data_IF_615328373672
#
_entry.id   IF_615328373672
#
_cell.length_a   1.000
_cell.length_b   1.000
_cell.length_c   1.000
_cell.angle_alpha   90.00
_cell.angle_beta   90.00
_cell.angle_gamma   90.00
#
_symmetry.space_group_name_H-M   'P 1'
#
loop_
_entity.id
_entity.type
_entity.pdbx_description
1 polymer ?
#
# COMPACT_ATOMS: atom_id res chain seq x y z
N UNK A 1 -102.87 -3.32 31.43
CA UNK A 1 -102.35 -4.59 30.02
C UNK A 1 -100.88 -4.39 30.20
N UNK A 2 -100.55 -5.21 30.14
CA UNK A 2 -98.93 -5.39 29.96
C UNK A 2 -98.11 -7.09 29.67
N UNK A 3 -99.02 -7.56 28.84
CA UNK A 3 -98.47 -9.09 29.08
C UNK A 3 -98.15 -9.77 27.78
N UNK A 4 -98.43 -8.86 26.57
CA UNK A 4 -98.65 -9.64 24.91
C UNK A 4 -97.69 -8.61 23.93
N UNK A 5 -96.83 -7.91 24.45
CA UNK A 5 -95.69 -7.34 23.34
C UNK A 5 -94.40 -8.04 22.88
N UNK A 6 -94.64 -8.56 21.71
CA UNK A 6 -93.39 -9.16 21.55
C UNK A 6 -92.17 -8.54 21.91
N UNK A 7 -91.24 -8.94 22.80
CA UNK A 7 -90.09 -8.39 22.99
C UNK A 7 -89.22 -8.12 22.35
N UNK A 8 -89.27 -9.06 21.37
CA UNK A 8 -88.18 -9.01 20.23
C UNK A 8 -88.80 -8.18 19.07
N UNK A 9 -89.89 -7.94 19.34
CA UNK A 9 -90.45 -7.08 17.88
C UNK A 9 -90.34 -5.08 18.47
N UNK A 10 -90.05 -4.89 19.53
CA UNK A 10 -89.73 -3.81 21.01
C UNK A 10 -88.22 -3.62 20.23
N UNK A 11 -87.62 -4.51 20.45
CA UNK A 11 -86.20 -4.40 20.15
C UNK A 11 -85.74 -4.31 18.74
N UNK A 12 -86.55 -5.15 17.78
CA UNK A 12 -86.08 -4.50 16.20
C UNK A 12 -87.06 -3.51 15.92
N UNK A 13 -88.25 -2.82 16.71
CA UNK A 13 -88.03 -1.11 16.38
C UNK A 13 -86.90 -0.32 16.29
N UNK A 14 -86.78 -0.70 17.71
CA UNK A 14 -85.60 0.46 17.72
C UNK A 14 -84.05 0.02 17.43
N UNK A 15 -84.20 -0.98 17.24
CA UNK A 15 -82.71 -1.58 15.93
C UNK A 15 -83.23 -0.42 15.08
N UNK A 16 -83.88 -0.67 14.10
CA UNK A 16 -83.93 0.16 12.97
C UNK A 16 -84.22 1.60 12.71
N UNK A 17 -84.10 2.25 14.13
CA UNK A 17 -84.35 3.40 14.41
C UNK A 17 -82.95 4.10 14.81
N UNK A 18 -82.16 2.87 15.42
CA UNK A 18 -80.81 3.83 15.84
C UNK A 18 -79.67 4.06 14.58
N UNK A 19 -79.67 5.04 14.47
CA UNK A 19 -78.46 5.25 13.60
C UNK A 19 -77.26 6.17 14.23
N UNK A 20 -76.22 5.69 13.21
CA UNK A 20 -74.83 6.09 13.14
C UNK A 20 -74.66 7.51 13.18
N UNK A 21 -73.53 7.97 13.44
CA UNK A 21 -73.07 9.27 13.15
C UNK A 21 -71.66 9.48 13.89
N UNK A 22 -71.44 10.84 13.11
CA UNK A 22 -70.41 10.73 13.77
C UNK A 22 -68.78 9.59 13.58
N UNK A 23 -68.97 8.77 12.27
CA UNK A 23 -67.78 7.70 12.15
C UNK A 23 -66.27 8.01 12.22
N UNK A 24 -66.05 9.43 12.12
CA UNK A 24 -64.66 9.40 12.15
C UNK A 24 -64.62 9.33 13.71
N UNK A 25 -64.84 9.79 14.58
CA UNK A 25 -65.16 9.53 16.32
C UNK A 25 -64.97 7.87 16.72
N UNK A 26 -66.22 7.12 15.90
CA UNK A 26 -66.48 5.43 15.83
C UNK A 26 -64.97 4.78 15.66
N UNK A 27 -64.46 5.34 14.56
CA UNK A 27 -63.09 5.31 14.06
C UNK A 27 -61.83 5.25 14.72
N UNK A 28 -62.00 6.27 15.96
CA UNK A 28 -60.69 6.86 16.58
C UNK A 28 -60.23 5.61 17.31
N UNK A 29 -58.86 5.95 17.31
CA UNK A 29 -57.68 4.58 17.13
C UNK A 29 -57.53 5.19 18.84
N UNK A 30 -57.61 6.00 19.40
CA UNK A 30 -57.71 6.24 21.05
C UNK A 30 -58.98 5.54 21.69
N UNK A 31 -59.14 5.71 23.11
CA UNK A 31 -59.72 5.05 23.88
C UNK A 31 -61.04 6.24 23.78
N UNK A 32 -62.44 5.29 24.15
CA UNK A 32 -63.17 6.78 23.78
C UNK A 32 -64.44 5.98 24.62
N UNK A 33 -64.79 6.36 25.45
CA UNK A 33 -65.94 5.93 26.50
C UNK A 33 -66.79 5.19 26.04
N UNK A 34 -67.85 4.24 26.45
CA UNK A 34 -69.27 4.04 26.20
C UNK A 34 -69.70 4.89 26.00
N UNK A 35 -70.41 6.32 26.49
CA UNK A 35 -71.03 6.73 26.98
C UNK A 35 -70.67 8.14 26.13
N UNK A 36 -69.14 8.29 25.67
CA UNK A 36 -69.11 9.27 24.20
C UNK A 36 -69.86 8.64 23.18
N UNK A 37 -69.27 7.25 22.73
CA UNK A 37 -69.89 6.69 21.62
C UNK A 37 -71.46 6.54 21.30
N UNK A 38 -71.77 6.57 22.62
CA UNK A 38 -73.61 6.45 22.57
C UNK A 38 -74.05 7.43 22.05
N UNK A 39 -73.71 8.88 22.98
CA UNK A 39 -74.29 9.75 22.95
C UNK A 39 -73.95 10.66 21.75
N UNK A 40 -72.52 10.79 21.61
CA UNK A 40 -72.11 11.19 20.27
C UNK A 40 -72.16 10.65 18.91
N UNK A 41 -72.36 9.40 18.92
CA UNK A 41 -72.00 8.68 17.61
C UNK A 41 -73.06 8.01 17.62
N UNK A 42 -74.28 8.24 18.11
CA UNK A 42 -75.49 7.86 17.79
C UNK A 42 -76.89 9.00 17.86
N UNK A 43 -78.05 8.61 17.22
CA UNK A 43 -78.68 9.33 17.49
C UNK A 43 -80.10 9.08 18.99
N UNK A 44 -79.17 8.70 19.93
CA UNK A 44 -79.24 8.27 21.20
C UNK A 44 -80.33 8.99 21.78
N UNK A 45 -79.67 10.56 21.67
CA UNK A 45 -80.12 11.69 22.69
C UNK A 45 -82.15 12.03 22.05
N UNK A 46 -81.69 12.15 20.69
CA UNK A 46 -82.75 12.13 19.83
C UNK A 46 -83.93 11.27 20.17
N UNK A 47 -83.91 10.03 20.12
CA UNK A 47 -84.56 8.62 20.68
C UNK A 47 -85.21 8.84 21.56
N UNK A 48 -84.58 9.21 22.69
CA UNK A 48 -84.95 9.22 24.39
C UNK A 48 -85.74 10.55 24.51
N UNK A 49 -85.64 11.41 23.67
CA UNK A 49 -86.75 12.82 23.83
C UNK A 49 -87.82 12.94 22.95
N UNK A 50 -88.05 11.66 22.13
CA UNK A 50 -89.40 11.54 21.20
C UNK A 50 -90.31 11.77 21.78
N UNK A 51 -91.49 12.23 21.62
CA UNK A 51 -93.05 12.61 22.53
C UNK A 51 -93.73 11.30 22.67
N UNK A 52 -93.39 10.46 21.55
CA UNK A 52 -94.03 8.92 21.86
C UNK A 52 -93.45 8.16 23.17
N UNK A 53 -92.32 8.65 23.15
CA UNK A 53 -91.31 7.76 24.36
C UNK A 53 -91.86 8.50 25.69
N UNK A 54 -91.77 10.39 25.41
CA UNK A 54 -92.18 10.56 26.85
C UNK A 54 -93.73 10.74 27.37
N UNK A 55 -94.23 10.16 26.36
CA UNK A 55 -95.82 10.24 26.48
C UNK A 55 -96.19 8.61 27.45
N UNK A 56 -94.96 7.66 27.29
CA UNK A 56 -95.39 6.42 27.57
C UNK A 56 -95.40 7.05 29.40
N UNK A 57 -95.93 5.14 30.46
CA UNK A 57 -95.82 5.63 31.62
C UNK A 57 -94.24 5.16 32.45
N UNK A 58 -94.08 5.39 33.42
CA UNK A 58 -92.78 5.75 34.27
C UNK A 58 -91.91 4.41 33.97
N UNK A 59 -92.72 3.39 33.45
CA UNK A 59 -92.30 2.39 34.44
C UNK A 59 -91.84 1.51 32.30
N UNK A 60 -93.01 2.32 31.90
CA UNK A 60 -92.51 1.49 30.07
C UNK A 60 -91.66 1.96 29.64
N UNK A 61 -91.52 3.75 30.22
CA UNK A 61 -90.54 4.60 29.63
C UNK A 61 -89.30 4.22 30.13
N UNK A 62 -89.01 4.03 31.04
CA UNK A 62 -87.43 3.31 31.74
C UNK A 62 -87.28 2.43 31.04
N UNK A 63 -88.55 0.98 30.52
CA UNK A 63 -88.19 -0.14 29.54
C UNK A 63 -87.53 0.27 28.37
N UNK A 64 -88.20 1.43 27.69
CA UNK A 64 -88.03 2.02 26.01
C UNK A 64 -86.33 2.11 26.13
N UNK A 65 -86.25 3.37 27.35
CA UNK A 65 -84.68 4.12 27.35
C UNK A 65 -84.07 3.02 27.40
N UNK A 66 -83.91 2.01 28.24
CA UNK A 66 -83.24 1.09 28.58
C UNK A 66 -82.60 0.25 27.08
N UNK A 67 -83.87 0.07 26.28
CA UNK A 67 -83.72 -0.86 25.47
C UNK A 67 -82.82 0.45 24.44
N UNK A 68 -83.21 1.18 23.72
CA UNK A 68 -82.69 2.37 23.07
C UNK A 68 -81.16 2.53 23.49
N UNK A 69 -80.93 2.65 24.91
CA UNK A 69 -79.36 2.78 25.51
C UNK A 69 -78.91 1.70 24.62
N UNK A 70 -79.40 -0.13 24.93
CA UNK A 70 -78.84 -0.97 24.80
C UNK A 70 -78.29 -1.16 23.11
N UNK A 71 -79.71 -1.01 22.39
CA UNK A 71 -78.83 -0.70 21.11
C UNK A 71 -78.15 0.03 20.00
N UNK A 72 -78.11 1.43 20.62
CA UNK A 72 -77.46 2.41 20.46
C UNK A 72 -75.83 2.43 20.84
N UNK A 73 -75.58 1.10 22.09
CA UNK A 73 -74.43 1.36 22.33
C UNK A 73 -73.59 -0.19 21.71
N UNK A 74 -74.84 -1.08 21.41
CA UNK A 74 -74.77 -2.49 20.90
C UNK A 74 -73.93 -2.12 19.07
N UNK A 75 -74.79 -1.06 18.66
CA UNK A 75 -74.52 -1.00 17.10
C UNK A 75 -73.41 0.01 16.71
N UNK A 76 -73.31 0.93 18.01
CA UNK A 76 -72.07 1.34 17.70
C UNK A 76 -70.63 0.88 17.85
N UNK A 77 -70.33 0.18 19.02
CA UNK A 77 -69.40 -0.62 19.55
C UNK A 77 -69.09 -1.92 18.36
N UNK A 78 -70.04 -2.55 17.81
CA UNK A 78 -70.12 -3.41 16.75
C UNK A 78 -69.34 -2.59 15.81
N UNK A 79 -69.52 -1.33 15.02
CA UNK A 79 -69.12 -1.12 14.01
C UNK A 79 -67.40 -0.38 14.54
N UNK A 80 -67.52 0.51 15.55
CA UNK A 80 -65.74 0.56 15.68
C UNK A 80 -65.14 -0.54 16.28
N UNK A 81 -65.79 -1.84 16.44
CA UNK A 81 -65.06 -3.01 16.71
C UNK A 81 -64.16 -3.52 14.64
N UNK A 82 -65.25 -3.25 14.61
CA UNK A 82 -65.05 -3.77 12.93
C UNK A 82 -64.41 -2.93 11.87
N UNK A 83 -64.19 -1.48 12.29
CA UNK A 83 -63.29 -0.69 11.88
C UNK A 83 -61.63 -0.75 12.65
N UNK A 84 -61.59 -0.90 13.98
CA UNK A 84 -60.61 -1.16 14.52
C UNK A 84 -59.85 -2.63 14.03
N UNK A 85 -60.88 -4.03 14.18
CA UNK A 85 -60.24 -4.92 13.11
C UNK A 85 -59.44 -4.80 11.82
N UNK A 86 -59.92 -4.14 10.75
CA UNK A 86 -59.57 -3.50 9.12
C UNK A 86 -57.76 -2.88 9.45
N UNK A 87 -58.26 -1.53 10.59
CA UNK A 87 -57.12 -1.00 10.84
C UNK A 87 -56.15 -2.28 11.38
N UNK A 88 -56.32 -3.00 11.91
CA UNK A 88 -55.20 -4.03 12.81
C UNK A 88 -54.85 -4.70 11.59
N UNK A 89 -55.65 -5.16 10.67
CA UNK A 89 -55.28 -6.24 9.81
C UNK A 89 -54.08 -5.46 8.54
N UNK A 90 -54.80 -4.24 8.68
CA UNK A 90 -53.88 -3.12 7.73
C UNK A 90 -52.24 -3.04 8.26
N UNK A 91 -52.10 -2.66 9.64
CA UNK A 91 -51.18 -3.14 10.44
C UNK A 91 -49.63 -3.80 10.38
N UNK A 92 -50.93 -5.04 10.51
CA UNK A 92 -50.06 -6.35 10.18
C UNK A 92 -49.65 -6.33 8.94
N UNK A 93 -50.31 -6.07 7.76
CA UNK A 93 -49.42 -6.07 6.68
C UNK A 93 -48.90 -5.49 6.52
N UNK A 94 -48.83 -4.27 6.63
CA UNK A 94 -47.47 -2.91 6.80
C UNK A 94 -46.24 -3.90 7.16
N UNK A 95 -46.51 -4.31 8.29
CA UNK A 95 -45.51 -4.73 9.48
C UNK A 95 -44.54 -5.94 8.55
N UNK A 96 -45.61 -6.83 7.77
CA UNK A 96 -45.16 -8.04 7.65
C UNK A 96 -44.38 -7.73 5.53
N UNK A 97 -45.27 -6.42 5.24
CA UNK A 97 -44.56 -6.12 3.71
C UNK A 97 -43.31 -5.43 4.87
N UNK A 98 -42.60 -4.36 5.36
CA UNK A 98 -41.82 -4.19 5.98
C UNK A 98 -40.50 -5.08 6.26
N UNK A 99 -41.18 -6.30 6.87
CA UNK A 99 -39.93 -7.19 7.24
C UNK A 99 -39.45 -7.96 6.08
N UNK A 100 -40.39 -8.42 4.75
CA UNK A 100 -39.91 -8.85 3.93
C UNK A 100 -38.63 -7.96 3.03
N UNK A 101 -39.38 -6.21 3.08
CA UNK A 101 -38.13 -5.86 2.69
C UNK A 101 -37.05 -5.48 3.40
N UNK A 102 -36.85 -5.66 4.69
CA UNK A 102 -35.77 -5.58 5.41
C UNK A 102 -35.03 -6.77 5.16
N UNK A 103 -35.34 -7.98 5.32
CA UNK A 103 -34.62 -9.72 5.06
C UNK A 103 -34.14 -9.31 3.76
N UNK A 104 -34.82 -8.27 2.19
CA UNK A 104 -34.26 -8.38 1.13
C UNK A 104 -33.04 -7.56 1.59
N UNK A 105 -33.11 -6.12 1.88
CA UNK A 105 -31.54 -5.29 2.26
C UNK A 105 -30.78 -5.83 2.87
N UNK A 106 -30.96 -6.52 4.11
CA UNK A 106 -29.83 -7.45 4.77
C UNK A 106 -29.24 -8.63 3.90
N UNK A 107 -29.76 -9.30 2.95
CA UNK A 107 -29.41 -10.21 1.81
C UNK A 107 -28.30 -9.38 0.79
N UNK A 108 -28.83 -7.86 0.27
CA UNK A 108 -27.70 -6.95 -0.28
C UNK A 108 -26.68 -7.12 0.42
N UNK A 109 -27.16 -6.23 1.37
CA UNK A 109 -25.61 -5.78 2.36
C UNK A 109 -24.65 -6.87 2.86
N UNK A 110 -25.41 -8.33 2.90
CA UNK A 110 -24.61 -9.29 2.91
C UNK A 110 -23.82 -10.13 1.62
N UNK A 111 -24.15 -9.66 0.79
CA UNK A 111 -23.39 -9.58 -0.70
C UNK A 111 -22.68 -8.95 -0.85
N UNK A 112 -22.93 -6.96 -0.72
CA UNK A 112 -21.93 -6.93 -0.54
C UNK A 112 -20.58 -7.04 0.52
N UNK A 113 -20.54 -7.15 2.04
CA UNK A 113 -19.82 -7.64 2.54
C UNK A 113 -19.32 -8.97 2.09
N UNK A 114 -19.66 -9.29 1.81
CA UNK A 114 -18.52 -11.00 0.57
C UNK A 114 -17.88 -10.19 -0.37
N UNK A 115 -18.82 -9.42 -1.04
CA UNK A 115 -17.19 -8.72 -2.41
C UNK A 115 -16.70 -7.92 -1.71
N UNK A 116 -16.99 -7.14 -0.84
CA UNK A 116 -15.77 -6.24 -0.17
C UNK A 116 -14.65 -7.06 0.76
N UNK A 117 -14.64 -7.99 1.33
CA UNK A 117 -13.94 -8.86 1.76
C UNK A 117 -13.05 -9.85 0.67
N UNK A 118 -13.78 -9.69 -0.41
CA UNK A 118 -12.93 -10.44 -1.44
C UNK A 118 -12.15 -9.59 -1.94
N UNK A 119 -12.44 -8.35 -2.32
CA UNK A 119 -11.55 -7.44 -2.73
C UNK A 119 -10.43 -7.01 -1.93
N UNK A 120 -10.62 -7.13 -0.64
CA UNK A 120 -9.33 -6.76 0.74
C UNK A 120 -8.62 -7.89 0.48
N UNK A 121 -9.05 -9.25 0.28
CA UNK A 121 -7.83 -10.31 -0.21
C UNK A 121 -7.17 -10.04 -1.49
N UNK A 122 -7.84 -9.64 -2.58
CA UNK A 122 -6.89 -9.21 -3.78
C UNK A 122 -6.21 -7.97 -3.75
N UNK A 123 -6.60 -6.80 -2.92
CA UNK A 123 -5.24 -6.27 -2.71
C UNK A 123 -4.15 -6.47 -2.11
N UNK A 124 -4.57 -7.19 -0.75
CA UNK A 124 -3.36 -7.82 -0.01
C UNK A 124 -2.64 -8.67 -0.96
N UNK A 125 -2.95 -9.58 -2.07
CA UNK A 125 -2.09 -10.41 -2.67
C UNK A 125 -1.53 -8.80 -3.76
N UNK A 126 -1.86 -8.24 -4.46
CA UNK A 126 -1.46 -7.09 -5.11
C UNK A 126 -0.19 -6.78 -4.49
N UNK A 127 -0.50 -5.91 -3.24
CA UNK A 127 0.61 -5.73 -1.92
C UNK A 127 1.90 -6.31 -1.64
N UNK A 128 1.45 -7.50 -1.84
CA UNK A 128 2.60 -8.56 -1.37
C UNK A 128 3.43 -8.64 -2.83
N UNK A 129 2.88 -8.62 -3.90
CA UNK A 129 3.80 -8.78 -5.21
C UNK A 129 4.31 -7.66 -5.46
N UNK A 130 3.57 -6.26 -5.32
CA UNK A 130 4.05 -5.17 -5.07
C UNK A 130 5.75 -5.38 -4.15
N UNK A 131 5.69 -6.13 -3.27
CA UNK A 131 6.87 -5.72 -2.24
C UNK A 131 7.74 -7.19 -2.63
N UNK A 132 7.32 -8.03 -3.16
CA UNK A 132 8.38 -8.47 -3.93
C UNK A 132 8.72 -8.63 -5.24
N UNK A 133 8.38 -7.58 -5.92
CA UNK A 133 8.77 -6.74 -7.57
C UNK A 133 10.15 -5.55 -7.02
N UNK A 134 9.64 -5.10 -5.82
CA UNK A 134 10.26 -4.16 -5.18
C UNK A 134 11.96 -4.53 -4.70
N UNK A 135 11.37 -5.52 -3.84
CA UNK A 135 13.04 -6.52 -3.47
C UNK A 135 13.81 -7.16 -4.72
N UNK A 136 13.46 -7.43 -5.65
CA UNK A 136 13.78 -7.62 -7.11
C UNK A 136 14.17 -6.92 -7.75
N UNK A 137 13.62 -5.70 -7.79
CA UNK A 137 14.61 -4.89 -8.58
C UNK A 137 15.67 -4.40 -7.89
N UNK A 138 15.49 -4.12 -6.40
CA UNK A 138 16.61 -3.73 -5.82
C UNK A 138 17.79 -4.31 -5.87
N UNK A 139 17.46 -5.75 -5.94
CA UNK A 139 18.63 -7.08 -5.94
C UNK A 139 19.06 -6.34 -7.17
N UNK A 140 18.64 -6.41 -8.82
CA UNK A 140 18.89 -6.56 -9.61
C UNK A 140 19.87 -4.95 -9.67
N UNK A 141 19.29 -4.31 -9.06
CA UNK A 141 20.17 -2.89 -9.01
C UNK A 141 21.27 -2.83 -8.48
N UNK A 142 22.05 -3.71 -7.84
CA UNK A 142 22.41 -3.82 -6.69
C UNK A 142 23.79 -4.61 -7.61
N UNK A 143 23.23 -5.95 -8.22
CA UNK A 143 24.02 -6.68 -9.29
C UNK A 143 24.61 -5.90 -10.13
N UNK A 144 24.15 -5.07 -10.86
CA UNK A 144 24.10 -4.30 -12.21
C UNK A 144 25.44 -3.39 -11.53
N UNK A 145 25.22 -2.44 -10.16
CA UNK A 145 26.16 -1.73 -9.80
C UNK A 145 27.35 -2.71 -9.63
N UNK A 146 27.48 -3.93 -9.07
CA UNK A 146 28.56 -4.44 -8.54
C UNK A 146 29.35 -5.00 -10.49
N UNK A 147 28.57 -5.16 -10.74
CA UNK A 147 28.75 -5.96 -12.57
C UNK A 147 29.89 -4.47 -13.21
N UNK A 148 29.18 -3.41 -13.17
CA UNK A 148 30.08 -2.08 -13.33
C UNK A 148 30.73 -1.92 -12.71
N UNK A 149 31.07 -2.21 -11.29
CA UNK A 149 32.33 -2.31 -10.55
C UNK A 149 34.04 -2.81 -11.23
N UNK A 150 32.57 -4.48 -11.05
CA UNK A 150 34.13 -5.24 -11.81
C UNK A 150 34.14 -5.27 -13.18
N UNK A 151 33.53 -4.49 -13.96
CA UNK A 151 34.11 -3.99 -15.42
C UNK A 151 35.39 -3.00 -15.17
N UNK A 152 34.76 -1.90 -14.40
CA UNK A 152 36.08 -1.25 -14.11
C UNK A 152 36.95 -1.35 -13.40
N UNK A 153 37.18 -2.15 -12.35
CA UNK A 153 37.95 -2.71 -11.96
C UNK A 153 39.59 -3.64 -13.16
N UNK A 154 38.20 -4.25 -14.00
CA UNK A 154 38.85 -5.09 -14.95
C UNK A 154 39.94 -4.26 -16.04
N UNK A 155 39.26 -3.31 -16.01
CA UNK A 155 39.83 -1.99 -16.93
C UNK A 155 40.71 -1.34 -16.27
N UNK A 156 40.96 -1.76 -15.03
CA UNK A 156 42.49 -0.67 -14.36
C UNK A 156 43.54 -1.53 -14.23
N UNK A 157 43.20 -2.99 -13.82
CA UNK A 157 43.84 -4.07 -14.29
C UNK A 157 44.70 -4.72 -15.21
N UNK A 158 43.83 -4.48 -16.65
CA UNK A 158 44.44 -4.39 -17.78
C UNK A 158 45.82 -3.34 -17.81
N UNK A 159 45.17 -2.00 -17.52
CA UNK A 159 46.19 -0.59 -17.92
C UNK A 159 47.16 -0.89 -17.04
N UNK A 160 47.08 -1.43 -15.75
CA UNK A 160 48.30 -1.59 -14.75
C UNK A 160 49.07 -2.90 -15.31
N UNK A 161 49.14 -3.83 -16.18
CA UNK A 161 49.26 -4.88 -16.58
C UNK A 161 50.23 -4.37 -17.55
N UNK A 162 50.01 -3.87 -18.46
CA UNK A 162 50.40 -3.02 -19.66
C UNK A 162 51.63 -2.00 -19.15
N UNK A 163 51.40 -1.12 -17.53
CA UNK A 163 52.11 -0.49 -17.67
C UNK A 163 53.36 -0.95 -16.92
N UNK A 164 53.04 -2.28 -16.25
CA UNK A 164 53.79 -3.07 -15.38
C UNK A 164 55.06 -3.89 -16.69
N UNK A 165 54.46 -4.41 -17.55
CA UNK A 165 55.05 -4.60 -18.82
C UNK A 165 56.34 -3.69 -19.25
N UNK A 166 55.50 -2.87 -19.77
CA UNK A 166 56.62 -1.59 -19.82
C UNK A 166 57.36 -1.25 -19.33
N UNK A 167 57.45 -1.63 -18.31
CA UNK A 167 58.47 -0.66 -17.39
C UNK A 167 59.79 -2.26 -16.84
N UNK A 168 59.25 -3.14 -17.22
CA UNK A 168 60.05 -4.26 -17.27
C UNK A 168 60.78 -4.45 -18.68
N UNK A 169 60.07 -4.25 -19.30
CA UNK A 169 61.15 -3.68 -20.95
C UNK A 169 62.10 -2.72 -21.00
N UNK A 170 61.10 -1.75 -20.05
CA UNK A 170 62.33 -0.63 -19.84
C UNK A 170 63.57 -0.88 -19.04
N UNK A 171 63.30 -1.44 -17.74
CA UNK A 171 64.62 -2.28 -16.86
C UNK A 171 65.44 -2.91 -17.86
N UNK A 172 64.95 -4.03 -18.65
CA UNK A 172 65.68 -4.90 -19.53
C UNK A 172 66.27 -3.84 -20.44
N UNK A 173 66.31 -2.72 -20.91
CA UNK A 173 67.24 -1.98 -21.70
C UNK A 173 68.11 -1.16 -20.48
N UNK A 174 67.74 -0.53 -19.66
CA UNK A 174 68.50 0.34 -19.03
C UNK A 174 69.81 -0.94 -18.14
N UNK A 175 69.51 -2.33 -18.10
CA UNK A 175 70.10 -3.41 -17.60
C UNK A 175 71.45 -3.54 -19.22
N UNK A 176 71.03 -3.76 -20.19
CA UNK A 176 71.74 -3.62 -21.47
C UNK A 176 72.45 -2.20 -21.51
N UNK A 177 71.93 -1.55 -21.64
CA UNK A 177 72.60 0.04 -21.81
C UNK A 177 73.61 0.01 -20.73
N UNK A 178 73.59 -0.20 -19.37
CA UNK A 178 74.40 -0.41 -18.32
C UNK A 178 75.53 -1.73 -18.52
N UNK A 179 75.35 -2.31 -18.79
CA UNK A 179 76.08 -3.16 -19.46
C UNK A 179 77.21 -3.12 -20.34
N UNK A 180 76.45 -1.97 -21.94
CA UNK A 180 77.33 -1.52 -22.59
C UNK A 180 78.21 -0.17 -22.30
N UNK A 181 77.75 0.63 -21.51
CA UNK A 181 78.67 1.29 -20.10
C UNK A 181 79.68 0.92 -19.70
N UNK A 182 79.58 -0.13 -19.20
CA UNK A 182 80.39 -0.90 -18.02
C UNK A 182 81.39 -1.21 -18.65
N UNK A 183 81.17 -2.20 -19.88
CA UNK A 183 82.05 -2.35 -21.07
C UNK A 183 83.37 -1.18 -21.49
N UNK A 184 82.71 -0.30 -21.72
CA UNK A 184 83.27 0.94 -22.79
C UNK A 184 83.78 1.90 -21.33
N UNK A 185 83.49 1.51 -20.26
CA UNK A 185 84.54 1.95 -19.03
C UNK A 185 85.46 1.44 -18.98
N UNK A 186 85.52 -0.25 -19.02
CA UNK A 186 86.45 -1.39 -19.14
C UNK A 186 87.43 -1.14 -19.86
N UNK A 187 87.31 -0.72 -21.31
CA UNK A 187 87.98 -0.21 -22.01
C UNK A 187 88.64 1.23 -22.20
N UNK A 188 87.66 2.28 -21.55
CA UNK A 188 88.47 3.72 -21.68
C UNK A 188 89.72 3.23 -20.06
N UNK A 189 89.59 2.72 -19.36
CA UNK A 189 90.72 2.33 -18.18
C UNK A 189 91.58 1.60 -18.66
N UNK A 190 91.38 0.68 -19.48
CA UNK A 190 92.55 -0.09 -20.22
C UNK A 190 93.48 0.71 -21.20
N UNK A 191 93.14 1.24 -22.01
CA UNK A 191 93.54 2.47 -22.88
C UNK A 191 93.97 3.08 -22.04
N UNK A 192 93.45 3.95 -21.02
CA UNK A 192 94.48 4.94 -19.70
C UNK A 192 95.84 4.24 -19.74
N UNK A 193 95.39 3.09 -18.94
CA UNK A 193 96.81 1.62 -18.39
C UNK A 193 98.02 1.82 -19.58
N UNK A 194 97.23 1.22 -20.92
CA UNK A 194 98.04 1.43 -21.41
C UNK A 194 98.86 2.40 -22.30
N UNK A 195 98.59 3.87 -22.35
CA UNK A 195 99.10 4.73 -22.56
C UNK A 195 99.73 5.43 -21.60
N UNK A 196 99.50 4.93 -20.32
CA UNK A 196 100.47 5.49 -19.10
C UNK A 196 101.48 4.59 -19.29
N UNK A 197 101.36 3.51 -19.33
CA UNK A 197 102.60 2.26 -19.50
C UNK A 197 103.68 2.86 -20.82
N UNK A 198 103.02 2.93 -22.22
CA UNK A 198 103.46 3.64 -23.01
C UNK A 198 104.11 5.01 -22.93
N UNK A 199 103.92 5.41 -21.64
CA UNK A 199 104.23 7.13 -21.67
C UNK A 199 105.69 6.81 -20.40
N UNK A 200 105.36 5.24 -19.46
CA UNK A 200 106.56 5.47 -18.91
C UNK A 200 107.83 4.47 -19.80
N UNK A 201 107.04 3.48 -20.51
CA UNK A 201 108.07 3.68 -21.87
C UNK A 201 108.97 4.18 -22.62
N UNK A 202 108.12 5.27 -23.01
CA UNK A 202 108.85 6.48 -23.97
C UNK A 202 109.96 7.16 -22.69
N UNK A 203 109.52 7.11 -21.69
CA UNK A 203 110.60 7.94 -20.99
C UNK A 203 112.02 7.65 -20.58
N UNK A 204 111.42 6.19 -20.32
CA UNK A 204 112.81 4.99 -20.55
C UNK A 204 113.90 4.92 -21.51
N UNK A 205 113.19 5.16 -22.74
CA UNK A 205 114.06 5.19 -24.26
C UNK A 205 114.86 6.58 -24.24
N UNK A 206 113.95 7.35 -24.18
CA UNK A 206 114.74 8.63 -23.86
C UNK A 206 116.18 8.63 -23.18
N UNK A 207 115.61 8.61 -22.02
CA UNK A 207 116.80 8.83 -20.71
C UNK A 207 117.55 7.58 -21.31
N UNK A 208 117.46 6.48 -21.75
CA UNK A 208 118.84 5.38 -22.70
C UNK A 208 119.04 6.03 -24.07
N UNK A 209 118.65 6.63 -24.71
CA UNK A 209 118.84 7.68 -25.68
C UNK A 209 119.69 8.78 -25.75
N UNK A 210 118.92 9.37 -24.22
CA UNK A 210 120.11 10.49 -23.79
C UNK A 210 121.24 10.03 -23.33
N UNK A 211 121.11 8.92 -22.37
CA UNK A 211 122.74 8.26 -22.03
C UNK A 211 123.46 7.66 -23.10
N UNK A 212 122.82 7.30 -24.32
CA UNK A 212 123.53 6.56 -25.43
C UNK A 212 124.50 7.98 -26.55
N UNK A 213 123.63 9.01 -26.42
CA UNK A 213 124.30 10.33 -27.00
C UNK A 213 125.54 11.02 -25.98
N UNK A 214 124.93 10.73 -24.48
CA UNK A 214 126.41 11.02 -23.81
C UNK A 214 127.44 10.35 -24.02
N UNK A 215 127.33 8.73 -24.39
CA UNK A 215 127.97 7.44 -24.34
C UNK A 215 129.22 7.80 -25.77
N UNK A 216 128.33 8.31 -26.81
CA UNK A 216 128.86 8.77 -28.22
C UNK A 216 129.07 10.11 -28.59
N UNK A 217 129.11 10.87 -27.25
CA UNK A 217 129.69 12.24 -27.11
C UNK A 217 130.63 12.28 -26.38
N UNK A 218 131.07 10.79 -25.19
CA UNK A 218 132.27 10.92 -24.74
C UNK A 218 133.06 10.19 -25.70
N UNK A 219 132.84 8.83 -26.57
CA UNK A 219 133.50 8.18 -27.88
C UNK A 219 134.19 8.67 -28.20
N UNK A 220 133.20 10.20 -28.94
CA UNK A 220 133.76 11.56 -29.61
C UNK A 220 134.71 12.62 -29.16
N UNK A 221 135.06 12.55 -27.87
CA UNK A 221 135.65 13.78 -27.16
C UNK A 221 136.71 13.14 -26.27
N UNK A 222 137.14 11.15 -26.13
CA UNK A 222 138.39 11.16 -26.00
C UNK A 222 138.58 10.26 -27.01
N UNK A 223 139.58 9.22 -27.17
CA UNK A 223 140.87 9.71 -26.64
C UNK A 223 141.27 8.79 -28.33
N UNK A 224 142.41 8.91 -28.91
CA UNK A 224 143.96 8.87 -29.98
C UNK A 224 144.82 7.77 -29.19
N UNK A 225 145.78 6.74 -29.65
CA UNK A 225 147.31 6.57 -29.55
C UNK A 225 146.62 5.26 -29.06
N UNK A 226 147.16 4.03 -29.34
CA UNK A 226 148.43 3.08 -29.08
C UNK A 226 148.61 2.01 -29.27
N UNK A 227 149.57 1.97 -30.57
CA UNK A 227 150.08 1.02 -31.23
C UNK A 227 150.69 0.10 -30.12
N UNK A 228 150.77 -1.33 -30.39
CA UNK A 228 151.64 -2.69 -29.87
C UNK A 228 151.44 -3.72 -30.68
N UNK A 229 152.24 -3.70 -31.35
CA UNK A 229 152.81 -4.79 -32.30
C UNK A 229 153.55 -6.00 -31.27
N UNK A 230 153.85 -6.86 -31.26
CA UNK A 230 154.71 -8.12 -31.11
C UNK A 230 154.60 -9.58 -31.37
N UNK A 231 154.89 -9.67 -32.11
CA UNK A 231 155.05 -11.14 -32.65
C UNK A 231 154.20 -12.01 -33.19
#
# INVERSE_FOLDING_TARGET
MLGGADQKALFDYWHDRVQLQNFDRIGAREHVTTQELRHECTNYDALRHLEAVQALDELERCRVIAIIKYESTAKVLQRRTGLLREYARACEKHAQHHSKKEKGLLSVIRKFKDILKGKDSYIGRLESRIKALQAENEALRTEQQQSKAESQLQTELESLQRAFEAEVVRRQQLARNNQSLGGRLAHTNRYRRERDELREALRIERQTSEALRQELEQLRSGEPLGLGLAE
#
